data_IF_575266485424
#
_entry.id   IF_575266485424
#
_cell.length_a   1.000
_cell.length_b   1.000
_cell.length_c   1.000
_cell.angle_alpha   90.00
_cell.angle_beta   90.00
_cell.angle_gamma   90.00
#
_symmetry.space_group_name_H-M   'P 1'
#
loop_
_entity.id
_entity.type
_entity.pdbx_description
1 polymer ?
#
# COMPACT_ATOMS: atom_id res chain seq x y z
N UNK A 1 43.51 0.46 -29.15
CA UNK A 1 41.87 1.39 -29.67
C UNK A 1 41.02 0.31 -28.99
N UNK A 2 41.37 -0.94 -28.02
CA UNK A 2 40.93 -2.11 -27.91
C UNK A 2 40.29 -2.26 -26.00
N UNK A 3 40.36 -1.44 -25.84
CA UNK A 3 39.68 -0.99 -24.23
C UNK A 3 38.87 -0.07 -24.05
N UNK A 4 38.10 0.87 -24.93
CA UNK A 4 37.02 1.61 -24.72
C UNK A 4 35.81 0.80 -25.36
N UNK A 5 35.76 -0.63 -25.99
CA UNK A 5 34.53 -1.21 -26.00
C UNK A 5 33.53 -1.79 -25.29
N UNK A 6 34.96 -2.15 -24.18
CA UNK A 6 34.41 -3.17 -22.79
C UNK A 6 33.43 -2.15 -21.81
N UNK A 7 34.17 -0.77 -21.97
CA UNK A 7 33.20 0.45 -21.16
C UNK A 7 31.76 0.55 -21.10
N UNK A 8 31.67 0.29 -22.56
CA UNK A 8 30.08 0.70 -23.30
C UNK A 8 29.35 -0.67 -22.73
N UNK A 9 29.71 -2.11 -23.07
CA UNK A 9 29.28 -3.08 -22.61
C UNK A 9 28.85 -3.00 -21.27
N UNK A 10 29.53 -2.38 -20.24
CA UNK A 10 29.02 -2.49 -18.65
C UNK A 10 27.79 -1.47 -18.13
N UNK A 11 27.20 -0.46 -19.21
CA UNK A 11 27.02 0.31 -19.13
C UNK A 11 25.60 0.07 -19.33
N UNK A 12 25.27 -0.76 -19.84
CA UNK A 12 23.97 -1.45 -20.60
C UNK A 12 22.80 -2.29 -19.57
N UNK A 13 23.80 -3.03 -18.74
CA UNK A 13 22.85 -3.48 -17.42
C UNK A 13 21.87 -2.56 -16.20
N UNK A 14 22.33 -2.22 -16.38
CA UNK A 14 22.06 -0.99 -15.47
C UNK A 14 20.94 0.01 -15.92
N UNK A 15 19.03 -0.92 -15.75
CA UNK A 15 18.47 0.24 -15.58
C UNK A 15 17.36 -0.56 -16.07
N UNK A 16 16.78 -2.09 -15.42
CA UNK A 16 15.37 -2.45 -15.32
C UNK A 16 15.47 -3.04 -14.23
N UNK A 17 15.61 -1.93 -13.39
CA UNK A 17 14.78 -2.61 -12.06
C UNK A 17 13.39 -1.38 -12.08
N UNK A 18 12.47 -2.56 -12.50
CA UNK A 18 11.08 -2.24 -12.51
C UNK A 18 10.79 -2.13 -11.03
N UNK A 19 11.09 -1.18 -10.41
CA UNK A 19 10.53 -0.59 -9.44
C UNK A 19 9.26 -0.75 -9.34
N UNK A 20 8.40 -2.08 -8.78
CA UNK A 20 6.98 -2.10 -9.23
C UNK A 20 6.01 -0.78 -8.15
N UNK A 21 5.63 -0.19 -9.25
CA UNK A 21 4.89 0.83 -9.21
C UNK A 21 3.64 0.38 -8.03
N UNK A 22 3.80 1.38 -6.67
CA UNK A 22 2.52 1.64 -5.69
C UNK A 22 1.29 2.16 -6.67
N UNK A 23 0.13 1.63 -6.74
CA UNK A 23 -1.08 1.61 -7.65
C UNK A 23 -1.85 2.94 -7.81
N UNK A 24 -2.08 3.19 -6.23
CA UNK A 24 -2.87 3.65 -5.39
C UNK A 24 -2.52 4.34 -4.70
N UNK A 25 -2.81 6.20 -4.74
CA UNK A 25 -2.57 6.88 -3.92
C UNK A 25 -4.21 7.69 -3.07
N UNK A 26 -4.20 7.22 -2.29
CA UNK A 26 -5.10 8.24 -1.48
C UNK A 26 -4.65 8.91 -0.17
N UNK A 27 -5.08 10.40 -0.46
CA UNK A 27 -4.14 11.73 -0.04
C UNK A 27 -5.02 12.48 1.08
N UNK A 28 -5.41 12.28 2.01
CA UNK A 28 -6.36 13.09 2.99
C UNK A 28 -5.75 13.97 4.50
N UNK A 29 -6.20 14.77 4.58
CA UNK A 29 -5.39 15.46 6.06
C UNK A 29 -4.28 15.86 6.27
N UNK A 30 -3.17 15.11 5.00
CA UNK A 30 -2.04 14.99 5.04
C UNK A 30 -1.15 13.48 6.01
N UNK A 31 -2.24 12.58 5.17
CA UNK A 31 -2.05 11.38 5.68
C UNK A 31 -1.99 10.70 4.00
N UNK A 32 -0.54 9.95 3.63
CA UNK A 32 -1.03 9.00 2.34
C UNK A 32 -0.90 7.72 2.29
N UNK A 33 -1.76 7.13 2.07
CA UNK A 33 -1.93 5.71 1.85
C UNK A 33 -1.20 5.68 0.36
N UNK A 34 -0.57 4.51 0.35
CA UNK A 34 -0.17 4.02 -1.38
C UNK A 34 0.18 2.69 -0.88
N UNK A 35 -0.79 1.35 -2.06
CA UNK A 35 -0.71 -0.19 -1.31
C UNK A 35 -0.95 -0.52 -2.86
N UNK A 36 -0.62 -2.20 -2.55
CA UNK A 36 -0.22 -2.64 -4.17
C UNK A 36 -0.61 -3.41 -3.87
N UNK A 37 -1.65 -3.91 -4.59
CA UNK A 37 -2.29 -5.25 -4.73
C UNK A 37 -1.85 -6.34 -5.32
N UNK A 38 -1.48 -7.78 -4.97
CA UNK A 38 -0.88 -8.68 -6.09
C UNK A 38 -1.45 -8.69 -7.28
N UNK A 39 -0.48 -8.75 -8.85
CA UNK A 39 -0.80 -8.66 -9.67
C UNK A 39 -1.83 -9.94 -10.10
N UNK A 40 -1.84 -11.30 -9.58
CA UNK A 40 -2.61 -12.04 -9.72
C UNK A 40 -2.85 -12.80 -8.51
N UNK A 41 -4.16 -13.48 -8.06
CA UNK A 41 -4.90 -14.15 -6.80
C UNK A 41 -4.10 -15.45 -7.29
N UNK A 42 -4.00 -16.03 -6.23
CA UNK A 42 -3.15 -17.95 -6.04
C UNK A 42 -5.03 -18.59 -6.88
N UNK A 43 -4.89 -19.56 -7.42
CA UNK A 43 -6.07 -20.15 -8.21
C UNK A 43 -6.51 -21.17 -7.52
N UNK A 44 -6.03 -21.30 -6.37
CA UNK A 44 -6.77 -21.82 -4.75
C UNK A 44 -7.57 -20.79 -3.94
N UNK A 45 -8.53 -20.99 -3.53
CA UNK A 45 -8.77 -19.95 -2.12
C UNK A 45 -7.78 -19.67 -1.05
N UNK A 46 -7.16 -18.59 -1.18
CA UNK A 46 -5.76 -18.22 -0.50
C UNK A 46 -6.71 -16.54 -0.17
N UNK A 47 -5.66 -16.09 1.25
CA UNK A 47 -6.03 -14.91 1.64
C UNK A 47 -4.88 -14.31 0.82
N UNK A 48 -5.50 -13.20 0.35
CA UNK A 48 -4.67 -11.77 -0.59
C UNK A 48 -3.96 -11.09 0.88
N UNK A 49 -2.54 -10.78 0.37
CA UNK A 49 -2.08 -9.92 1.57
C UNK A 49 -1.49 -8.67 1.00
N UNK A 50 -1.85 -7.61 1.43
CA UNK A 50 -2.27 -6.52 1.01
C UNK A 50 -1.00 -5.56 1.59
N UNK A 51 0.26 -5.34 0.66
CA UNK A 51 1.25 -4.13 1.23
C UNK A 51 0.37 -2.38 1.09
N UNK A 52 0.32 -2.56 2.20
CA UNK A 52 0.01 -0.89 2.72
C UNK A 52 1.01 -0.01 3.48
N UNK A 53 1.49 0.60 2.61
CA UNK A 53 2.16 2.01 3.22
C UNK A 53 1.30 3.27 3.52
N UNK A 54 1.60 3.53 4.81
CA UNK A 54 0.68 4.91 5.48
C UNK A 54 1.99 6.12 5.97
N UNK A 55 1.87 7.06 5.78
CA UNK A 55 3.35 7.95 5.37
C UNK A 55 2.03 9.25 5.87
N UNK A 56 2.82 10.36 7.01
CA UNK A 56 2.53 11.28 7.86
C UNK A 56 3.48 12.50 7.06
N UNK A 57 2.53 13.10 6.22
CA UNK A 57 3.17 14.52 5.42
C UNK A 57 2.99 15.38 6.56
N UNK A 58 2.13 15.34 7.60
CA UNK A 58 2.55 16.55 8.72
C UNK A 58 3.59 16.57 9.22
N UNK A 59 3.58 18.29 10.06
CA UNK A 59 4.60 18.95 11.05
C UNK A 59 4.82 18.24 12.24
N UNK A 60 3.41 17.46 12.39
CA UNK A 60 2.69 17.33 13.90
C UNK A 60 2.57 15.71 13.77
N UNK A 61 2.43 14.67 15.06
CA UNK A 61 2.13 13.29 15.23
C UNK A 61 0.73 13.31 15.09
N UNK A 62 0.35 12.57 14.39
CA UNK A 62 -0.95 11.78 14.07
C UNK A 62 -1.24 10.50 14.58
N UNK A 63 -2.73 10.01 14.89
CA UNK A 63 -3.22 8.99 15.17
C UNK A 63 -4.26 8.75 13.71
N UNK A 64 -3.55 7.74 13.62
CA UNK A 64 -4.37 7.26 12.20
C UNK A 64 -5.48 5.92 12.97
N UNK A 65 -6.95 6.52 12.45
CA UNK A 65 -7.67 4.73 12.48
C UNK A 65 -8.47 4.55 11.16
N UNK A 66 -8.52 3.29 10.79
CA UNK A 66 -9.36 3.04 9.63
C UNK A 66 -9.77 1.67 9.32
N UNK A 67 -10.59 1.30 8.56
CA UNK A 67 -10.91 -0.21 8.03
C UNK A 67 -10.32 -0.02 6.50
N UNK A 68 -10.31 -1.02 6.18
CA UNK A 68 -10.55 -1.13 4.33
C UNK A 68 -11.83 -2.58 3.91
N UNK A 69 -12.64 -2.14 3.53
CA UNK A 69 -13.63 -3.22 2.41
C UNK A 69 -12.82 -3.29 1.40
N UNK A 70 -12.99 -4.90 0.82
CA UNK A 70 -13.04 -4.89 -0.60
C UNK A 70 -14.99 -5.43 -0.57
N UNK A 71 -14.99 -4.78 -2.32
CA UNK A 71 -16.10 -4.63 -3.02
C UNK A 71 -16.23 -5.71 -4.46
N UNK A 72 -16.97 -6.66 -4.51
CA UNK A 72 -17.25 -6.97 -5.61
C UNK A 72 -18.57 -7.14 -6.50
N UNK A 73 -18.89 -6.09 -7.78
CA UNK A 73 -19.53 -5.86 -8.12
C UNK A 73 -20.42 -4.02 -7.59
N UNK A 74 -19.49 -3.68 -6.83
CA UNK A 74 -20.17 -2.76 -6.08
C UNK A 74 -20.62 -3.47 -4.56
N UNK A 75 -20.66 -4.41 -4.66
CA UNK A 75 -21.37 -4.90 -3.19
C UNK A 75 -20.48 -5.24 -2.10
N UNK A 76 -20.35 -5.04 -1.28
CA UNK A 76 -19.57 -5.25 0.25
C UNK A 76 -19.45 -7.14 0.51
N UNK A 77 -18.07 -7.39 0.49
CA UNK A 77 -17.79 -8.84 0.53
C UNK A 77 -17.18 -8.85 1.83
N UNK A 78 -16.35 -7.95 2.31
CA UNK A 78 -15.59 -8.01 3.51
C UNK A 78 -15.04 -6.89 4.21
N UNK A 79 -15.50 -6.42 5.01
CA UNK A 79 -14.64 -5.03 5.67
C UNK A 79 -13.95 -6.00 7.45
N UNK A 80 -12.91 -5.34 6.35
CA UNK A 80 -11.43 -5.48 7.82
C UNK A 80 -11.62 -4.86 9.36
N UNK A 81 -11.09 -5.67 10.06
CA UNK A 81 -11.36 -4.97 11.52
C UNK A 81 -10.62 -3.53 11.62
N UNK A 82 -10.70 -2.55 12.14
CA UNK A 82 -10.23 -1.29 12.22
C UNK A 82 -8.83 -1.23 12.97
N UNK A 83 -7.54 -1.02 11.87
CA UNK A 83 -6.26 -0.60 12.40
C UNK A 83 -6.28 0.85 12.98
N UNK A 84 -5.42 1.17 13.72
CA UNK A 84 -5.31 2.03 14.66
C UNK A 84 -3.40 2.39 14.27
N UNK A 85 -2.82 3.15 13.90
CA UNK A 85 -1.47 3.31 14.11
C UNK A 85 -0.91 4.61 14.07
N UNK A 86 -0.39 5.05 15.11
CA UNK A 86 0.42 6.37 15.18
C UNK A 86 1.78 6.68 14.56
N UNK A 87 1.74 8.25 13.94
CA UNK A 87 2.50 8.28 12.79
C UNK A 87 3.40 9.75 13.23
N UNK A 88 4.79 9.57 13.66
CA UNK A 88 5.28 10.97 14.00
C UNK A 88 5.34 12.21 12.61
N UNK A 89 5.75 12.98 12.95
CA UNK A 89 5.96 13.81 12.21
C UNK A 89 6.91 13.90 10.65
N UNK A 90 6.57 14.15 9.66
CA UNK A 90 7.46 14.20 8.65
C UNK A 90 9.10 14.12 9.14
N UNK A 91 10.04 13.27 8.14
CA UNK A 91 11.48 13.60 8.37
C UNK A 91 11.79 12.95 9.38
N UNK A 92 10.98 12.20 10.26
CA UNK A 92 11.51 11.68 11.98
C UNK A 92 11.20 10.21 11.36
N UNK A 93 11.82 9.06 11.66
CA UNK A 93 11.59 7.49 11.79
C UNK A 93 10.32 7.16 12.04
N UNK A 94 9.86 6.49 11.65
CA UNK A 94 8.04 6.24 11.68
C UNK A 94 7.44 7.17 11.37
N UNK A 95 7.51 8.20 10.35
CA UNK A 95 6.60 8.84 10.50
C UNK A 95 6.05 7.95 8.97
N UNK A 96 6.60 7.01 8.57
CA UNK A 96 5.91 5.97 7.30
C UNK A 96 6.02 4.16 8.19
N UNK A 97 4.38 3.93 7.81
CA UNK A 97 4.39 2.62 8.41
C UNK A 97 4.03 1.34 7.46
N UNK A 98 4.70 0.04 7.28
CA UNK A 98 4.14 -0.93 6.51
C UNK A 98 2.87 -1.48 7.22
N UNK A 99 1.63 -1.62 6.66
CA UNK A 99 0.91 -2.39 7.45
C UNK A 99 0.66 -3.55 6.45
N UNK A 100 0.77 -4.55 6.76
CA UNK A 100 -0.27 -5.97 5.85
C UNK A 100 -1.69 -6.44 6.36
N UNK A 101 -2.28 -6.19 5.52
CA UNK A 101 -3.78 -5.89 5.36
C UNK A 101 -4.07 -7.60 4.41
N UNK A 102 -4.94 -8.61 5.17
CA UNK A 102 -4.94 -9.87 4.95
C UNK A 102 -6.47 -10.20 4.86
N UNK A 103 -7.18 -10.31 3.80
CA UNK A 103 -8.18 -10.80 3.23
C UNK A 103 -8.75 -11.94 3.57
N UNK A 104 -9.66 -12.16 4.03
CA UNK A 104 -10.39 -13.88 4.08
C UNK A 104 -9.98 -14.08 2.69
N UNK A 105 -10.66 -15.66 2.10
CA UNK A 105 -10.44 -16.24 1.18
C UNK A 105 -10.80 -15.86 -0.18
N UNK A 106 -10.11 -15.09 -1.14
CA UNK A 106 -10.72 -14.63 -2.58
C UNK A 106 -10.13 -15.35 -3.18
N UNK A 107 -11.03 -16.16 -4.11
CA UNK A 107 -10.45 -17.25 -5.05
C UNK A 107 -10.43 -16.02 -6.12
N UNK A 108 -9.76 -16.69 -7.65
CA UNK A 108 -8.86 -15.53 -8.75
C UNK A 108 -10.01 -15.03 -9.49
N UNK A 109 -11.32 -15.54 -9.44
CA UNK A 109 -12.29 -15.18 -10.49
C UNK A 109 -12.79 -13.66 -9.88
N UNK A 110 -12.89 -13.91 -8.39
CA UNK A 110 -13.21 -12.37 -7.72
C UNK A 110 -12.32 -11.54 -7.83
N UNK A 111 -11.06 -11.76 -7.42
CA UNK A 111 -10.05 -11.26 -7.70
C UNK A 111 -10.06 -10.73 -9.20
N UNK A 112 -9.64 -10.97 -10.30
CA UNK A 112 -9.26 -10.55 -11.50
C UNK A 112 -11.03 -10.35 -12.57
N UNK A 113 -11.97 -10.32 -11.44
CA UNK A 113 -12.76 -9.44 -11.83
C UNK A 113 -12.87 -7.88 -12.09
N UNK A 114 -13.17 -7.38 -12.95
CA UNK A 114 -13.18 -5.88 -13.86
C UNK A 114 -13.91 -5.08 -12.77
N UNK A 115 -14.75 -5.30 -11.64
CA UNK A 115 -15.28 -4.58 -10.77
C UNK A 115 -15.11 -5.03 -9.35
N UNK A 116 -14.05 -5.89 -9.08
CA UNK A 116 -13.01 -5.47 -7.92
C UNK A 116 -12.79 -4.34 -7.84
N UNK A 117 -13.30 -4.00 -5.91
CA UNK A 117 -12.36 -2.85 -6.00
C UNK A 117 -12.40 -2.82 -4.01
N UNK A 118 -11.30 -2.28 -3.79
CA UNK A 118 -10.58 -2.04 -2.52
C UNK A 118 -10.98 -0.42 -2.16
N UNK A 119 -11.18 -0.45 -0.99
CA UNK A 119 -11.41 1.30 -0.26
C UNK A 119 -11.07 1.10 1.26
N UNK A 120 -10.31 2.24 1.36
CA UNK A 120 -10.35 2.90 2.66
C UNK A 120 -11.56 3.08 2.96
N UNK A 121 -12.45 2.97 4.44
CA UNK A 121 -12.94 3.40 5.19
C UNK A 121 -13.12 4.14 6.96
N UNK A 122 -13.81 4.57 7.00
CA UNK A 122 -14.24 4.87 8.52
C UNK A 122 -12.23 5.30 8.86
N UNK A 123 -12.21 6.58 7.69
CA UNK A 123 -10.97 7.22 8.13
C UNK A 123 -10.77 8.27 8.92
N UNK A 124 -10.24 8.48 10.43
CA UNK A 124 -10.17 9.17 10.91
C UNK A 124 -8.77 9.60 11.13
N UNK A 125 -8.34 10.68 11.15
CA UNK A 125 -6.81 11.76 11.51
C UNK A 125 -7.45 12.44 12.55
N UNK A 126 -6.29 11.91 13.59
CA UNK A 126 -6.35 12.93 15.07
C UNK A 126 -5.06 13.56 15.17
N UNK A 127 -4.61 15.07 15.11
CA UNK A 127 -3.07 15.28 15.84
C UNK A 127 -3.22 14.76 17.09
N UNK A 128 -1.85 14.47 17.66
CA UNK A 128 -1.56 14.14 19.01
C UNK A 128 -0.85 14.76 19.45
N UNK A 129 -0.35 14.47 20.57
CA UNK A 129 0.73 15.33 21.35
C UNK A 129 2.46 14.59 20.83
N UNK A 130 2.25 13.22 20.95
CA UNK A 130 3.19 12.43 20.38
C UNK A 130 2.72 11.18 20.31
N UNK A 131 3.77 10.05 19.93
CA UNK A 131 3.57 9.05 19.44
C UNK A 131 4.45 8.42 20.23
N UNK A 132 3.90 7.33 21.40
CA UNK A 132 4.40 6.90 22.33
C UNK A 132 5.03 5.55 21.82
#
# INVERSE_FOLDING_TARGET
MKNLFLLFLLLSSFSLVFSQEYVQKLSKDGILFEYKLPEKASTKNESLEIQTIVSNTNKYPVRVTFSVEYLLNGELQEAMDKTSICLVRKGFPNAKQVIFLTTQNIDKNNFDNPKFDWKIEDLSIKKVEGCK
#
